data_IF_263769101092
#
_entry.id   IF_263769101092
#
_cell.length_a   1.000
_cell.length_b   1.000
_cell.length_c   1.000
_cell.angle_alpha   90.00
_cell.angle_beta   90.00
_cell.angle_gamma   90.00
#
_symmetry.space_group_name_H-M   'P 1'
#
loop_
_entity.id
_entity.type
_entity.pdbx_description
1 polymer ?
#
# COMPACT_ATOMS: atom_id res chain seq x y z
N UNK A 1 9.39 2.53 -10.04
CA UNK A 1 8.34 3.87 -9.19
C UNK A 1 7.38 3.18 -9.35
N UNK A 2 6.90 3.66 -8.14
CA UNK A 2 5.44 1.95 -8.02
C UNK A 2 4.25 2.72 -9.14
N UNK A 3 4.09 3.73 -9.68
CA UNK A 3 2.78 4.72 -10.58
C UNK A 3 3.12 3.26 -12.00
N UNK A 4 4.66 3.17 -12.40
CA UNK A 4 4.61 2.33 -13.55
C UNK A 4 4.30 1.04 -13.19
N UNK A 5 4.37 0.35 -12.17
CA UNK A 5 3.68 -0.68 -12.32
C UNK A 5 1.97 -1.00 -11.83
N UNK A 6 1.61 0.04 -12.29
CA UNK A 6 0.21 0.18 -11.82
C UNK A 6 -0.09 -0.38 -13.73
N UNK A 7 0.58 0.29 -14.45
CA UNK A 7 0.12 0.06 -16.24
C UNK A 7 0.68 -1.28 -16.40
N UNK A 8 2.31 -1.44 -15.65
CA UNK A 8 2.60 -2.47 -16.47
C UNK A 8 2.14 -4.15 -15.61
N UNK A 9 1.34 -3.33 -14.75
CA UNK A 9 1.17 -5.52 -14.52
C UNK A 9 -0.52 -5.46 -14.28
N UNK A 10 -1.51 -4.30 -14.94
CA UNK A 10 -3.06 -3.81 -15.50
C UNK A 10 -3.57 -4.02 -13.88
N UNK A 11 -2.92 -3.04 -13.05
CA UNK A 11 -3.64 -3.57 -11.97
C UNK A 11 -4.20 -2.18 -11.52
N UNK A 12 -5.45 -2.25 -10.57
CA UNK A 12 -6.08 -0.58 -10.08
C UNK A 12 -5.38 0.00 -9.31
N UNK A 13 -4.38 -1.22 -8.24
CA UNK A 13 -4.16 -0.28 -7.39
C UNK A 13 -3.13 -1.36 -6.26
N UNK A 14 -1.41 -0.46 -6.10
CA UNK A 14 -0.60 -1.33 -5.38
C UNK A 14 -0.47 -0.43 -4.22
N UNK A 15 0.02 -1.76 -3.27
CA UNK A 15 0.64 -0.95 -1.56
C UNK A 15 2.02 -1.00 -1.62
N UNK A 16 2.88 0.33 -1.72
CA UNK A 16 4.29 0.75 -1.79
C UNK A 16 4.08 0.18 -0.09
N UNK A 17 5.52 -0.73 -0.01
CA UNK A 17 6.25 -0.82 1.63
C UNK A 17 7.25 0.08 1.64
N UNK A 18 6.87 0.72 2.44
CA UNK A 18 8.71 1.93 2.84
C UNK A 18 9.48 1.26 3.53
N UNK A 19 10.36 0.50 3.16
CA UNK A 19 11.42 -0.04 3.71
C UNK A 19 12.87 0.62 4.13
N UNK A 20 12.93 1.85 5.08
CA UNK A 20 14.17 2.84 5.34
C UNK A 20 15.34 2.11 5.85
N UNK A 21 15.30 0.88 5.96
CA UNK A 21 16.96 -0.06 6.26
C UNK A 21 16.58 -1.66 6.19
N UNK A 22 17.66 -1.81 5.28
CA UNK A 22 17.43 -3.64 5.21
C UNK A 22 17.50 -4.13 6.13
N UNK A 23 17.62 -3.67 7.63
CA UNK A 23 17.35 -4.21 8.82
C UNK A 23 15.67 -4.36 9.13
N UNK A 24 14.90 -3.46 8.77
CA UNK A 24 13.60 -3.37 8.58
C UNK A 24 12.86 -4.43 7.93
N UNK A 25 13.42 -5.41 6.94
CA UNK A 25 13.12 -6.39 6.60
C UNK A 25 12.20 -7.84 7.48
N UNK A 26 11.60 -8.11 7.93
CA UNK A 26 10.68 -8.95 8.59
C UNK A 26 10.57 -8.44 10.13
N UNK A 27 10.34 -7.72 10.06
CA UNK A 27 9.85 -6.49 11.53
C UNK A 27 8.39 -6.44 11.71
N UNK A 28 7.75 -6.37 12.36
CA UNK A 28 6.99 -6.74 13.10
C UNK A 28 5.51 -5.30 12.69
N UNK A 29 6.46 -4.16 12.38
CA UNK A 29 5.89 -3.04 11.44
C UNK A 29 6.35 -2.86 10.07
N UNK A 30 5.45 -2.14 9.58
CA UNK A 30 5.09 -1.57 8.02
C UNK A 30 5.09 -0.12 8.30
N UNK A 31 5.44 0.32 7.01
CA UNK A 31 5.07 2.01 6.72
C UNK A 31 4.17 1.79 5.15
N UNK A 32 2.92 1.49 5.16
CA UNK A 32 2.32 1.10 3.38
C UNK A 32 1.72 2.63 3.35
N UNK A 33 2.09 2.84 1.29
CA UNK A 33 1.48 3.75 0.81
C UNK A 33 0.57 3.14 -0.22
N UNK A 34 -0.91 3.22 -0.24
CA UNK A 34 -1.63 2.42 -0.99
C UNK A 34 -1.63 3.35 -2.28
N UNK A 35 -1.35 2.66 -3.30
CA UNK A 35 -1.19 3.66 -4.79
C UNK A 35 -2.06 3.77 -5.85
N UNK A 36 -3.08 4.30 -6.43
CA UNK A 36 -3.74 3.85 -7.62
C UNK A 36 -3.65 4.74 -8.34
N UNK A 37 -4.25 5.20 -9.74
CA UNK A 37 -4.29 5.69 -10.88
C UNK A 37 -4.47 7.24 -10.29
N UNK A 38 -5.15 7.30 -9.69
CA UNK A 38 -5.92 8.92 -9.63
C UNK A 38 -5.08 9.00 -8.22
N UNK A 39 -4.99 8.41 -7.00
CA UNK A 39 -4.23 8.97 -5.53
C UNK A 39 -3.65 8.00 -5.17
N UNK A 40 -3.11 8.51 -3.84
CA UNK A 40 -2.13 7.82 -3.59
C UNK A 40 -2.28 8.51 -1.67
N UNK A 41 -2.42 7.11 -1.08
CA UNK A 41 -2.80 7.65 0.35
C UNK A 41 -1.45 6.78 1.29
N UNK A 42 -0.81 7.63 2.50
CA UNK A 42 -0.07 7.19 3.44
C UNK A 42 -0.93 6.30 4.46
N UNK A 43 -1.26 5.19 4.44
CA UNK A 43 -1.64 4.77 5.91
C UNK A 43 -0.81 4.36 6.86
N UNK A 44 0.08 4.75 7.27
CA UNK A 44 1.12 5.61 8.08
C UNK A 44 1.91 3.80 8.80
N UNK A 45 2.39 3.94 9.76
CA UNK A 45 3.29 3.09 10.21
C UNK A 45 2.43 2.42 11.05
N UNK A 46 2.64 0.97 11.28
CA UNK A 46 1.77 0.43 11.98
C UNK A 46 2.13 -1.30 12.50
N UNK A 47 2.00 -1.93 12.83
CA UNK A 47 1.53 -3.30 12.43
C UNK A 47 0.76 -4.00 11.65
N UNK A 48 1.44 -5.37 10.99
CA UNK A 48 0.73 -5.67 9.92
C UNK A 48 -1.16 -6.10 9.69
N UNK A 49 -1.50 -6.06 11.27
CA UNK A 49 -2.87 -6.73 11.35
C UNK A 49 -3.66 -5.50 11.17
N UNK A 50 -3.42 -4.50 11.76
CA UNK A 50 -3.88 -2.87 11.70
C UNK A 50 -3.41 -2.45 9.98
N UNK A 51 -2.54 -2.35 9.30
CA UNK A 51 -2.14 -2.03 8.19
C UNK A 51 -3.30 -2.78 7.14
N UNK A 52 -3.48 -3.98 7.34
CA UNK A 52 -4.17 -5.52 6.86
C UNK A 52 -5.71 -4.47 6.49
N UNK A 53 -6.14 -3.98 7.54
CA UNK A 53 -7.58 -3.47 7.23
C UNK A 53 -7.45 -2.30 7.07
N UNK A 54 -6.50 -1.37 6.87
CA UNK A 54 -6.74 -0.39 6.28
C UNK A 54 -6.54 -0.23 5.04
N UNK A 55 -5.90 -1.39 4.80
CA UNK A 55 -5.64 -1.74 2.93
C UNK A 55 -7.70 -2.16 1.97
N UNK A 56 -7.80 -3.18 3.36
CA UNK A 56 -9.21 -3.29 2.98
C UNK A 56 -9.60 -2.30 2.55
N UNK A 57 -9.81 -1.21 3.61
CA UNK A 57 -10.91 0.06 3.42
C UNK A 57 -10.65 0.59 2.19
N UNK A 58 -9.23 1.00 1.93
CA UNK A 58 -8.97 1.67 0.86
C UNK A 58 -9.24 1.00 -0.62
N UNK A 59 -9.18 -0.41 -0.85
CA UNK A 59 -9.53 -1.31 -1.67
C UNK A 59 -11.13 -1.43 -1.89
N UNK A 60 -11.57 -1.48 -0.49
CA UNK A 60 -13.37 -1.32 -1.35
C UNK A 60 -13.74 -0.06 -1.58
N UNK A 61 -13.16 1.23 -1.77
CA UNK A 61 -13.16 2.21 -2.76
C UNK A 61 -13.73 1.86 -3.65
N UNK A 62 -12.61 1.37 -4.44
CA UNK A 62 -11.98 1.08 -6.30
C UNK A 62 -13.44 -0.01 -5.86
N UNK A 63 -14.30 -0.76 -5.29
CA UNK A 63 -15.31 -1.46 -5.53
C UNK A 63 -16.57 -0.89 -5.85
N UNK A 64 -16.72 0.24 -5.10
CA UNK A 64 -18.31 1.14 -4.92
C UNK A 64 -18.42 2.03 -5.99
N UNK A 65 -17.09 2.29 -6.85
CA UNK A 65 -17.26 3.20 -8.63
C UNK A 65 -17.62 2.31 -8.92
#
# INVERSE_FOLDING_TARGET
NAINLLTQKQVDAVCYNLLQDATSFGGNENEITFITKDTQVALGRSDKLTLSQKILDEAQKLSND
#
